data_IF_219282365090
#
_entry.id   IF_219282365090
#
_cell.length_a   1.000
_cell.length_b   1.000
_cell.length_c   1.000
_cell.angle_alpha   90.00
_cell.angle_beta   90.00
_cell.angle_gamma   90.00
#
_symmetry.space_group_name_H-M   'P 1'
#
loop_
_entity.id
_entity.type
_entity.pdbx_description
1 polymer ?
#
# COMPACT_ATOMS: atom_id res chain seq x y z
N UNK A 1 43.23 -67.27 52.63
CA UNK A 1 44.73 -66.45 51.54
C UNK A 1 44.32 -66.78 49.92
N UNK A 2 45.12 -65.91 49.19
CA UNK A 2 44.34 -65.60 47.92
C UNK A 2 43.25 -64.72 47.76
N UNK A 3 43.25 -63.56 47.70
CA UNK A 3 44.18 -62.13 46.20
C UNK A 3 42.70 -63.00 45.43
N UNK A 4 42.15 -61.97 44.29
CA UNK A 4 41.82 -61.64 42.96
C UNK A 4 41.12 -60.67 42.70
N UNK A 5 41.59 -59.22 42.23
CA UNK A 5 41.37 -58.64 41.20
C UNK A 5 40.74 -57.86 40.20
N UNK A 6 40.26 -57.01 40.15
CA UNK A 6 39.34 -56.32 39.72
C UNK A 6 39.69 -56.72 37.89
N UNK A 7 39.48 -56.34 36.45
CA UNK A 7 38.42 -55.17 36.64
C UNK A 7 37.00 -54.50 35.39
N UNK A 8 36.88 -53.21 35.15
CA UNK A 8 36.43 -52.74 34.02
C UNK A 8 35.72 -53.27 33.18
N UNK A 9 34.11 -53.67 33.54
CA UNK A 9 33.27 -53.65 32.14
C UNK A 9 31.86 -53.20 31.98
N UNK A 10 31.78 -51.70 33.19
CA UNK A 10 30.68 -51.12 32.81
C UNK A 10 30.74 -49.66 32.99
N UNK A 11 31.77 -48.92 32.59
CA UNK A 11 32.18 -48.16 31.85
C UNK A 11 32.12 -47.81 30.64
N UNK A 12 32.69 -48.64 29.71
CA UNK A 12 32.76 -48.77 28.53
C UNK A 12 31.11 -48.27 27.45
N UNK A 13 29.90 -48.91 28.27
CA UNK A 13 28.55 -49.23 27.25
C UNK A 13 27.98 -47.33 27.54
N UNK A 14 28.74 -46.50 28.35
CA UNK A 14 27.65 -45.71 29.25
C UNK A 14 28.57 -44.30 27.97
N UNK A 15 29.78 -44.24 27.98
CA UNK A 15 30.59 -43.30 26.84
C UNK A 15 30.62 -43.27 25.23
N UNK A 16 29.62 -44.75 24.90
CA UNK A 16 29.21 -44.54 23.63
C UNK A 16 27.59 -44.23 22.97
N UNK A 17 27.24 -44.09 24.41
CA UNK A 17 25.32 -43.37 24.44
C UNK A 17 25.66 -41.89 24.05
N UNK A 18 26.57 -41.64 25.42
CA UNK A 18 26.87 -40.14 25.36
C UNK A 18 27.49 -39.48 24.36
N UNK A 19 28.49 -39.68 23.68
CA UNK A 19 28.99 -39.59 22.55
C UNK A 19 27.92 -39.36 21.23
N UNK A 20 26.90 -39.91 21.03
CA UNK A 20 25.36 -39.99 20.51
C UNK A 20 24.19 -38.59 20.62
N UNK A 21 24.56 -38.53 21.93
CA UNK A 21 23.26 -37.38 22.66
C UNK A 21 23.79 -36.18 22.84
N UNK A 22 24.97 -35.72 22.04
CA UNK A 22 25.57 -34.45 21.59
C UNK A 22 25.58 -34.07 20.39
N UNK A 23 24.75 -34.67 19.79
CA UNK A 23 24.28 -33.64 18.45
C UNK A 23 22.92 -33.35 18.54
N UNK A 24 23.53 -32.04 18.47
CA UNK A 24 22.13 -31.19 18.56
C UNK A 24 21.08 -31.33 18.30
N UNK A 25 20.30 -31.51 19.36
CA UNK A 25 18.70 -31.95 19.54
C UNK A 25 17.63 -30.44 18.89
N UNK A 26 18.08 -29.97 17.71
CA UNK A 26 17.36 -29.41 16.97
C UNK A 26 16.87 -30.24 16.26
N UNK A 27 15.33 -30.56 16.15
CA UNK A 27 14.73 -31.07 15.31
C UNK A 27 14.88 -29.94 14.23
N UNK A 28 15.34 -30.79 12.68
CA UNK A 28 15.26 -30.43 11.55
C UNK A 28 14.77 -28.89 11.29
N UNK A 29 15.54 -27.96 11.50
CA UNK A 29 14.50 -26.48 11.82
C UNK A 29 14.21 -26.45 9.85
N UNK A 30 12.91 -26.35 9.66
CA UNK A 30 12.27 -26.28 8.42
C UNK A 30 12.58 -24.45 8.20
N UNK A 31 12.85 -24.52 6.69
CA UNK A 31 12.51 -22.66 6.22
C UNK A 31 11.74 -21.92 6.54
N UNK A 32 9.91 -22.93 6.91
CA UNK A 32 9.00 -21.75 7.39
C UNK A 32 8.85 -21.58 9.25
N UNK A 33 9.42 -22.77 9.27
CA UNK A 33 9.95 -22.35 11.28
C UNK A 33 10.81 -21.36 11.13
N UNK A 34 11.66 -21.23 10.22
CA UNK A 34 12.69 -19.86 10.71
C UNK A 34 11.99 -18.89 9.86
N UNK A 35 11.21 -18.78 8.88
CA UNK A 35 10.50 -17.38 8.70
C UNK A 35 9.31 -17.25 9.81
N UNK A 36 8.61 -18.10 10.28
CA UNK A 36 7.63 -17.63 11.32
C UNK A 36 8.14 -16.92 12.56
N UNK A 37 9.64 -17.36 12.63
CA UNK A 37 10.81 -16.85 13.83
C UNK A 37 11.15 -15.26 13.35
N UNK A 38 11.26 -14.90 12.17
CA UNK A 38 11.72 -13.91 11.16
C UNK A 38 10.53 -13.09 11.50
N UNK A 39 9.37 -13.09 11.45
CA UNK A 39 8.22 -12.54 11.35
C UNK A 39 7.69 -12.09 12.55
N UNK A 40 7.93 -12.83 13.60
CA UNK A 40 7.94 -12.57 15.11
C UNK A 40 9.08 -11.69 15.45
N UNK A 41 10.49 -11.76 14.82
CA UNK A 41 10.80 -10.55 15.46
C UNK A 41 10.92 -9.62 14.25
N UNK A 42 10.34 -9.30 13.54
CA UNK A 42 9.82 -8.27 12.52
C UNK A 42 8.73 -7.71 13.46
N UNK A 43 7.78 -8.79 14.00
CA UNK A 43 6.83 -8.09 14.80
C UNK A 43 7.65 -7.21 16.06
N UNK A 44 8.49 -7.40 16.57
CA UNK A 44 8.95 -7.37 17.63
C UNK A 44 10.05 -5.93 17.70
N UNK A 45 10.18 -5.19 16.15
CA UNK A 45 10.87 -5.03 15.90
C UNK A 45 12.68 -5.19 15.88
N UNK A 46 12.82 -6.50 16.26
CA UNK A 46 14.35 -6.85 16.30
C UNK A 46 15.02 -7.23 15.10
N UNK A 47 15.20 -6.28 14.18
CA UNK A 47 15.51 -6.03 12.62
C UNK A 47 16.38 -7.19 12.13
N UNK A 48 18.05 -7.01 13.38
CA UNK A 48 19.11 -8.20 13.14
C UNK A 48 18.89 -9.34 13.47
N UNK A 49 17.96 -9.50 14.07
CA UNK A 49 17.66 -10.84 14.55
C UNK A 49 16.30 -11.33 13.04
N UNK A 50 15.72 -10.90 13.06
CA UNK A 50 15.03 -11.37 11.83
C UNK A 50 15.80 -11.50 10.43
N UNK A 51 16.39 -10.77 10.40
CA UNK A 51 17.64 -10.82 9.12
C UNK A 51 18.13 -12.14 9.09
N UNK A 52 19.03 -12.38 10.32
CA UNK A 52 19.14 -13.55 10.94
C UNK A 52 18.50 -15.12 10.39
N UNK A 53 17.68 -14.96 10.47
CA UNK A 53 16.11 -16.09 10.73
C UNK A 53 16.02 -15.95 9.18
N UNK A 54 15.69 -15.09 8.40
CA UNK A 54 15.41 -15.01 7.25
C UNK A 54 16.68 -15.68 6.12
N UNK A 55 17.86 -15.28 6.44
CA UNK A 55 19.07 -15.79 6.20
C UNK A 55 19.45 -17.12 5.92
N UNK A 56 18.94 -17.51 7.25
CA UNK A 56 18.79 -18.96 7.53
C UNK A 56 17.87 -19.95 6.78
N UNK A 57 16.74 -19.21 6.71
CA UNK A 57 15.82 -20.25 5.62
C UNK A 57 16.08 -19.82 4.34
N UNK A 58 16.76 -18.86 3.71
CA UNK A 58 17.21 -18.85 2.33
C UNK A 58 17.65 -19.87 2.27
N UNK A 59 19.34 -20.49 3.24
CA UNK A 59 20.05 -21.24 2.72
C UNK A 59 19.19 -22.59 2.37
N UNK A 60 17.73 -23.07 3.12
CA UNK A 60 17.48 -23.91 3.11
C UNK A 60 16.55 -24.26 1.73
N UNK A 61 15.90 -23.40 1.80
CA UNK A 61 15.58 -22.48 -0.04
C UNK A 61 15.89 -21.69 -0.31
N UNK A 62 16.83 -21.79 -1.54
CA UNK A 62 17.74 -20.85 -1.84
C UNK A 62 16.68 -19.32 -2.90
N UNK A 63 15.83 -20.16 -3.92
CA UNK A 63 15.34 -19.30 -4.51
C UNK A 63 13.20 -19.31 -4.15
N UNK A 64 13.40 -19.04 -3.14
CA UNK A 64 11.98 -19.11 -1.96
C UNK A 64 11.67 -17.60 -2.78
N UNK A 65 10.84 -17.32 -3.29
CA UNK A 65 10.33 -16.00 -4.03
C UNK A 65 9.51 -14.88 -2.65
N UNK A 66 9.31 -15.89 -1.80
CA UNK A 66 8.76 -15.07 -0.29
C UNK A 66 9.95 -14.71 0.71
N UNK A 67 10.65 -15.69 0.73
CA UNK A 67 12.23 -15.35 1.36
C UNK A 67 12.63 -14.16 1.21
N UNK A 68 13.19 -14.14 -0.35
CA UNK A 68 13.72 -13.16 -1.15
C UNK A 68 13.43 -11.82 -1.06
N UNK A 69 11.74 -11.84 -1.28
CA UNK A 69 11.44 -10.13 -0.88
C UNK A 69 11.50 -9.82 -0.08
N UNK A 70 10.83 -10.36 1.57
CA UNK A 70 11.03 -10.20 2.85
C UNK A 70 12.49 -9.82 3.16
N UNK A 71 13.57 -10.59 2.84
CA UNK A 71 15.05 -9.89 3.04
C UNK A 71 15.30 -8.69 2.39
N UNK A 72 14.62 -8.44 1.20
CA UNK A 72 14.93 -7.77 0.44
C UNK A 72 14.27 -6.11 1.24
N UNK A 73 13.01 -6.33 1.45
CA UNK A 73 12.20 -5.57 1.97
C UNK A 73 12.84 -5.03 3.46
N UNK A 74 13.46 -6.06 4.72
CA UNK A 74 14.01 -5.89 5.84
C UNK A 74 15.18 -5.07 6.29
N UNK A 75 15.60 -5.62 4.33
CA UNK A 75 17.62 -5.05 4.83
C UNK A 75 17.11 -3.41 4.08
N UNK A 76 16.04 -2.86 3.55
CA UNK A 76 15.54 -1.63 3.09
C UNK A 76 15.58 -1.11 4.27
N UNK A 77 14.42 -1.38 5.06
CA UNK A 77 14.02 -0.79 6.44
C UNK A 77 15.28 -1.13 7.40
N UNK A 78 16.09 -1.84 7.35
CA UNK A 78 17.59 -1.32 8.36
C UNK A 78 18.25 -0.62 7.62
N UNK A 79 18.04 0.34 6.63
CA UNK A 79 19.10 1.25 6.04
C UNK A 79 19.80 0.67 4.62
N UNK A 80 20.23 -0.96 4.89
CA UNK A 80 20.97 -1.28 4.13
C UNK A 80 20.51 -1.55 2.09
N UNK A 81 20.53 -1.01 1.89
CA UNK A 81 19.93 -0.68 0.48
C UNK A 81 20.97 -1.52 -0.29
N UNK A 82 22.46 -1.86 0.15
CA UNK A 82 22.91 -2.72 -0.96
C UNK A 82 22.48 -4.10 -0.63
N UNK A 83 22.33 -4.55 0.64
CA UNK A 83 21.76 -6.39 0.80
C UNK A 83 20.14 -6.43 0.19
N UNK A 84 19.50 -5.02 0.10
CA UNK A 84 18.54 -4.96 -0.12
C UNK A 84 18.45 -5.46 -1.91
N UNK A 85 18.95 -4.69 -2.87
CA UNK A 85 19.36 -4.76 -4.30
C UNK A 85 19.74 -6.29 -4.41
N UNK A 86 20.65 -6.66 -3.92
CA UNK A 86 21.36 -7.98 -3.91
C UNK A 86 20.19 -9.07 -3.87
N UNK A 87 19.07 -8.86 -2.68
CA UNK A 87 18.15 -9.95 -2.65
C UNK A 87 16.62 -9.10 -3.62
N UNK A 88 16.52 -8.39 -4.10
CA UNK A 88 15.63 -7.84 -5.05
C UNK A 88 15.88 -8.05 -6.46
N UNK A 89 17.21 -7.99 -7.10
CA UNK A 89 17.84 -8.30 -8.09
C UNK A 89 17.72 -9.68 -8.32
N UNK A 90 18.08 -10.83 -7.33
CA UNK A 90 17.47 -12.04 -7.52
C UNK A 90 16.32 -12.59 -8.31
N UNK A 91 15.26 -11.71 -7.50
CA UNK A 91 13.51 -11.96 -7.06
C UNK A 91 13.32 -11.29 -8.78
N UNK A 92 14.10 -9.86 -9.14
CA UNK A 92 13.79 -9.36 -10.50
C UNK A 92 13.62 -10.59 -11.54
N UNK A 93 15.05 -11.62 -11.57
CA UNK A 93 15.31 -12.51 -12.16
C UNK A 93 14.63 -13.77 -12.55
N UNK A 94 13.87 -13.88 -11.02
CA UNK A 94 12.75 -15.31 -11.36
C UNK A 94 11.25 -14.44 -11.54
N UNK A 95 10.70 -13.60 -11.14
CA UNK A 95 9.48 -12.64 -11.74
C UNK A 95 10.02 -11.34 -12.65
N UNK A 96 10.35 -11.39 -13.74
CA UNK A 96 10.93 -10.44 -14.24
C UNK A 96 9.84 -9.45 -14.59
N UNK A 97 8.77 -9.80 -14.85
CA UNK A 97 7.19 -9.40 -14.87
C UNK A 97 5.93 -8.75 -13.54
N UNK A 98 7.07 -9.32 -12.60
CA UNK A 98 5.92 -8.49 -11.07
C UNK A 98 6.45 -7.31 -11.21
N UNK A 99 4.79 -6.21 -11.39
CA UNK A 99 4.76 -5.23 -11.03
C UNK A 99 5.41 -4.42 -9.24
N UNK A 100 5.28 -5.32 -8.70
CA UNK A 100 5.59 -5.40 -6.90
C UNK A 100 6.82 -5.03 -7.08
N UNK A 101 7.58 -6.20 -7.53
CA UNK A 101 9.07 -6.25 -7.72
C UNK A 101 9.51 -4.76 -8.45
N UNK A 102 8.91 -4.69 -9.64
CA UNK A 102 9.81 -2.94 -10.08
C UNK A 102 9.50 -2.12 -9.15
N UNK A 103 8.55 -1.82 -8.45
CA UNK A 103 8.16 -0.16 -7.52
C UNK A 103 8.95 -0.84 -6.47
N UNK A 104 8.81 -2.07 -5.67
CA UNK A 104 10.25 -2.13 -5.16
C UNK A 104 11.26 -1.55 -5.22
N UNK A 105 12.14 -2.01 -6.05
CA UNK A 105 13.38 -1.69 -6.67
C UNK A 105 13.85 -0.13 -6.75
N UNK A 106 12.50 -0.01 -7.47
CA UNK A 106 12.25 1.82 -7.68
C UNK A 106 12.23 2.46 -6.37
N UNK A 107 11.67 2.19 -5.62
CA UNK A 107 11.81 2.30 -4.04
C UNK A 107 13.05 2.52 -3.78
N UNK A 108 13.70 1.24 -3.82
CA UNK A 108 15.27 1.03 -3.09
C UNK A 108 16.36 1.74 -3.89
N UNK A 109 16.45 1.74 -5.14
CA UNK A 109 17.19 2.81 -6.10
C UNK A 109 17.12 4.31 -5.56
N UNK A 110 16.14 4.90 -5.51
CA UNK A 110 16.19 6.24 -4.87
C UNK A 110 16.38 6.32 -4.06
N UNK A 111 16.20 5.47 -2.65
CA UNK A 111 17.16 5.52 -1.31
C UNK A 111 18.58 5.16 -1.46
N UNK A 112 19.14 4.64 -2.39
CA UNK A 112 20.22 4.55 -2.74
C UNK A 112 20.66 5.78 -3.59
N UNK A 113 20.11 6.32 -4.13
CA UNK A 113 20.32 7.48 -5.36
C UNK A 113 20.70 6.78 -6.43
N UNK A 114 20.41 6.32 -6.79
CA UNK A 114 20.49 5.30 -7.82
C UNK A 114 19.53 5.53 -9.08
N UNK A 115 19.33 6.98 -9.70
CA UNK A 115 18.63 7.80 -10.16
C UNK A 115 18.00 6.90 -11.26
N UNK A 116 19.18 6.56 -12.37
CA UNK A 116 19.09 6.30 -13.63
C UNK A 116 18.21 4.73 -13.56
N UNK A 117 18.83 4.15 -12.48
CA UNK A 117 18.26 2.73 -12.30
C UNK A 117 16.85 2.84 -11.70
N UNK A 118 16.22 3.59 -10.56
CA UNK A 118 15.08 4.16 -10.20
C UNK A 118 14.13 4.44 -11.74
N UNK A 119 14.32 5.35 -12.49
CA UNK A 119 13.66 5.43 -13.69
C UNK A 119 13.23 4.33 -14.70
N UNK A 120 14.67 3.18 -15.32
CA UNK A 120 14.04 2.18 -15.25
C UNK A 120 13.41 1.00 -15.00
N UNK A 121 13.66 1.09 -13.67
CA UNK A 121 12.07 -0.02 -12.86
C UNK A 121 10.93 0.69 -13.06
N UNK A 122 10.75 2.23 -12.66
CA UNK A 122 9.46 2.76 -13.34
C UNK A 122 8.97 2.60 -14.50
N UNK A 123 9.58 2.63 -15.80
CA UNK A 123 9.78 2.65 -16.98
C UNK A 123 9.35 1.07 -17.42
N UNK A 124 9.58 0.04 -17.11
CA UNK A 124 9.63 -1.43 -16.83
C UNK A 124 7.79 -1.40 -16.16
N UNK A 125 7.67 -1.17 -15.62
CA UNK A 125 6.19 -1.31 -14.97
C UNK A 125 5.67 -0.48 -15.58
N UNK A 126 5.58 0.68 -16.32
CA UNK A 126 4.07 1.41 -17.23
C UNK A 126 4.54 0.34 -18.56
N UNK A 127 5.52 -0.29 -18.58
CA UNK A 127 5.32 -1.27 -20.27
C UNK A 127 4.00 -2.24 -19.74
N UNK A 128 4.51 -2.97 -18.52
CA UNK A 128 3.93 -3.66 -18.17
C UNK A 128 2.10 -3.84 -17.95
N UNK A 129 1.76 -1.89 -17.66
CA UNK A 129 0.17 -2.15 -17.42
C UNK A 129 0.60 -0.01 -17.93
N UNK A 130 -0.05 0.27 -18.88
CA UNK A 130 0.58 1.43 -19.97
C UNK A 130 -0.30 2.71 -19.51
N UNK A 131 -2.18 2.19 -18.84
CA UNK A 131 -3.02 2.95 -18.88
C UNK A 131 -3.05 2.98 -17.47
N UNK A 132 -2.54 2.27 -16.47
CA UNK A 132 -2.21 2.13 -14.90
C UNK A 132 -1.66 3.72 -14.22
N UNK A 133 -3.36 4.83 -14.12
CA UNK A 133 -2.82 5.97 -13.59
C UNK A 133 -1.98 6.22 -12.57
N UNK A 134 -2.06 4.84 -11.34
CA UNK A 134 -0.84 4.91 -10.41
C UNK A 134 0.67 4.93 -11.18
N UNK A 135 1.33 4.03 -11.86
CA UNK A 135 1.98 3.20 -12.01
C UNK A 135 2.78 4.99 -13.05
N UNK A 136 2.03 5.29 -13.95
CA UNK A 136 2.08 6.65 -14.45
C UNK A 136 2.80 7.84 -13.38
N UNK A 137 1.49 7.84 -12.36
CA UNK A 137 2.20 8.92 -11.13
C UNK A 137 2.96 8.64 -10.49
N UNK A 138 3.83 7.70 -11.15
CA UNK A 138 5.07 7.49 -9.64
C UNK A 138 5.99 7.82 -10.71
N UNK A 139 6.07 8.22 -12.17
CA UNK A 139 7.31 8.34 -13.15
C UNK A 139 7.40 9.57 -13.44
N UNK A 140 6.00 10.57 -13.16
CA UNK A 140 5.55 11.72 -12.96
C UNK A 140 6.37 12.16 -11.76
N UNK A 141 6.07 11.20 -10.91
CA UNK A 141 6.70 12.01 -9.64
C UNK A 141 8.39 12.43 -9.96
N UNK A 142 8.61 11.18 -10.24
CA UNK A 142 10.30 10.97 -10.60
C UNK A 142 10.87 12.45 -11.12
N UNK A 143 9.84 13.01 -12.44
CA UNK A 143 10.66 14.01 -13.59
C UNK A 143 10.26 15.55 -12.71
N UNK A 144 9.25 15.09 -11.90
CA UNK A 144 8.55 16.84 -11.22
C UNK A 144 9.88 17.13 -10.15
N UNK A 145 9.93 15.76 -9.00
CA UNK A 145 11.76 16.05 -8.51
C UNK A 145 12.61 16.50 -8.86
N UNK A 146 13.08 15.79 -9.91
CA UNK A 146 14.08 16.09 -11.42
C UNK A 146 14.10 18.15 -12.04
N UNK A 147 12.87 18.53 -11.35
CA UNK A 147 12.59 19.87 -12.63
C UNK A 147 12.08 19.63 -13.97
N UNK A 148 12.03 18.55 -14.50
CA UNK A 148 12.00 17.91 -16.24
C UNK A 148 10.62 18.50 -16.31
N UNK A 149 10.01 19.35 -15.84
CA UNK A 149 8.55 19.71 -16.04
C UNK A 149 7.59 19.55 -17.83
N UNK A 150 8.74 20.15 -18.54
CA UNK A 150 8.66 19.92 -20.31
C UNK A 150 8.50 18.62 -20.44
N UNK A 151 9.12 17.45 -19.97
CA UNK A 151 9.23 16.06 -20.29
C UNK A 151 7.52 15.76 -19.56
N UNK A 152 7.24 16.37 -18.71
CA UNK A 152 5.73 15.59 -17.92
C UNK A 152 4.99 16.45 -18.77
N UNK A 153 4.49 17.22 -19.12
CA UNK A 153 4.15 17.97 -20.45
C UNK A 153 3.53 17.47 -21.43
N UNK A 154 4.79 16.90 -21.53
CA UNK A 154 5.03 15.95 -23.45
C UNK A 154 4.33 14.62 -23.19
N UNK A 155 4.51 14.35 -22.18
CA UNK A 155 4.41 12.63 -21.85
C UNK A 155 3.07 12.60 -21.55
N UNK A 156 2.03 13.35 -20.81
CA UNK A 156 0.86 13.73 -20.06
C UNK A 156 0.43 15.06 -20.57
N UNK A 157 0.14 15.03 -21.76
CA UNK A 157 -0.79 16.34 -22.10
C UNK A 157 -1.86 16.58 -20.95
N UNK A 158 -2.49 18.08 -21.57
CA UNK A 158 -3.65 18.11 -20.36
C UNK A 158 -5.03 17.45 -20.80
N UNK A 159 -6.23 17.43 -20.70
CA UNK A 159 -6.06 17.20 -19.51
C UNK A 159 -5.81 15.81 -18.58
N UNK A 160 -5.32 15.48 -18.71
CA UNK A 160 -5.12 13.31 -18.28
C UNK A 160 -3.25 14.08 -17.37
N UNK A 161 -2.94 15.24 -17.41
CA UNK A 161 -1.72 15.61 -16.78
C UNK A 161 -2.66 15.88 -15.30
N UNK A 162 -1.81 15.18 -14.04
CA UNK A 162 -2.04 15.15 -12.70
C UNK A 162 -1.55 16.46 -12.12
N UNK A 163 -2.85 17.39 -11.20
CA UNK A 163 -1.90 18.32 -10.51
C UNK A 163 -0.65 18.26 -10.28
N UNK A 164 0.02 19.06 -10.22
CA UNK A 164 1.78 18.93 -9.47
C UNK A 164 1.95 19.91 -8.64
N UNK A 165 0.91 20.77 -8.12
CA UNK A 165 0.87 22.09 -7.02
C UNK A 165 0.96 23.30 -8.12
N UNK A 166 0.89 23.24 -9.12
CA UNK A 166 0.44 24.45 -9.68
C UNK A 166 -0.90 25.13 -9.79
N UNK A 167 -0.96 26.47 -9.75
CA UNK A 167 -2.19 27.71 -9.37
C UNK A 167 -3.56 26.55 -9.45
N UNK A 168 -4.31 26.98 -9.39
CA UNK A 168 -5.54 26.30 -9.71
C UNK A 168 -6.90 27.49 -10.08
N UNK A 169 -6.24 28.68 -9.89
CA UNK A 169 -7.44 29.77 -10.00
C UNK A 169 -7.68 29.84 -11.26
N UNK A 170 -9.04 29.82 -11.67
CA UNK A 170 -9.78 30.14 -12.80
C UNK A 170 -9.29 28.96 -13.62
N UNK A 171 -9.25 28.01 -12.65
CA UNK A 171 -8.72 26.47 -13.20
C UNK A 171 -10.19 25.77 -13.22
N UNK A 172 -10.57 24.66 -13.89
CA UNK A 172 -11.68 24.21 -13.77
C UNK A 172 -11.29 22.31 -13.89
N UNK A 173 -11.57 21.39 -12.69
CA UNK A 173 -11.00 20.19 -12.30
C UNK A 173 -12.30 19.54 -12.16
N UNK A 174 -11.99 18.27 -13.23
CA UNK A 174 -12.73 17.41 -13.09
C UNK A 174 -12.75 16.19 -11.90
N UNK A 175 -13.70 16.06 -10.91
CA UNK A 175 -13.08 14.61 -10.26
C UNK A 175 -14.07 13.14 -10.01
N UNK A 176 -13.72 12.14 -11.36
CA UNK A 176 -14.68 11.02 -11.84
C UNK A 176 -14.24 10.39 -10.52
N UNK A 177 -15.72 10.10 -9.74
CA UNK A 177 -16.05 9.34 -8.87
C UNK A 177 -17.09 8.22 -9.62
N UNK A 178 -16.35 7.62 -10.54
CA UNK A 178 -17.30 6.70 -11.87
C UNK A 178 -16.51 5.01 -11.70
N UNK A 179 -15.37 5.20 -11.10
CA UNK A 179 -14.43 3.44 -11.21
C UNK A 179 -15.00 2.69 -10.01
N UNK A 180 -15.35 1.19 -11.72
CA UNK A 180 -16.32 0.06 -10.72
C UNK A 180 -15.68 -0.71 -9.64
N UNK A 181 -13.58 -0.57 -9.91
CA UNK A 181 -13.24 -0.80 -8.99
C UNK A 181 -13.18 -0.39 -7.34
N UNK A 182 -13.45 0.92 -7.36
CA UNK A 182 -13.48 1.77 -5.76
C UNK A 182 -14.46 1.11 -5.28
N UNK A 183 -14.94 0.44 -3.81
CA UNK A 183 -15.53 0.73 -3.24
C UNK A 183 -16.32 1.73 -2.78
N UNK A 184 -17.68 1.42 -2.49
CA UNK A 184 -18.42 3.59 -2.23
C UNK A 184 -17.37 3.88 -1.19
N UNK A 185 -16.83 3.66 0.00
CA UNK A 185 -16.08 4.17 0.83
C UNK A 185 -15.11 4.93 0.32
N UNK A 186 -13.91 4.37 -0.65
CA UNK A 186 -13.17 4.95 -1.19
C UNK A 186 -13.45 6.18 -2.16
N UNK A 187 -15.10 6.32 -2.67
CA UNK A 187 -15.50 6.96 -3.34
C UNK A 187 -15.68 7.93 -2.39
N UNK A 188 -16.43 7.60 -1.52
CA UNK A 188 -16.31 9.15 -0.56
C UNK A 188 -15.07 9.77 0.31
N UNK A 189 -14.05 9.01 0.27
CA UNK A 189 -12.62 9.32 0.32
C UNK A 189 -12.31 10.56 -0.56
N UNK A 190 -12.40 10.00 -1.91
CA UNK A 190 -12.59 11.05 -2.88
C UNK A 190 -12.79 12.42 -2.95
N UNK A 191 -14.04 12.25 -2.86
CA UNK A 191 -15.18 13.57 -2.85
C UNK A 191 -14.69 14.62 -1.31
N UNK A 192 -13.05 14.04 -0.59
CA UNK A 192 -12.79 15.18 0.24
C UNK A 192 -11.72 16.05 -0.32
N UNK A 193 -11.36 16.00 -1.61
CA UNK A 193 -10.48 16.65 -2.39
C UNK A 193 -11.12 18.15 -3.33
N UNK A 194 -12.92 17.67 -2.79
CA UNK A 194 -13.12 19.29 -4.07
C UNK A 194 -13.05 19.82 -3.23
N UNK A 195 -13.08 19.87 -1.76
CA UNK A 195 -12.96 20.73 -0.63
C UNK A 195 -11.46 21.57 -1.32
N UNK A 196 -10.13 20.87 -1.15
CA UNK A 196 -8.65 21.06 -0.92
C UNK A 196 -9.03 21.62 -2.95
N UNK A 197 -9.42 21.23 -3.66
CA UNK A 197 -9.53 21.89 -5.06
C UNK A 197 -10.41 23.23 -5.01
N UNK A 198 -11.28 23.44 -3.93
CA UNK A 198 -12.00 24.67 -3.78
C UNK A 198 -11.57 25.84 -3.53
N UNK A 199 -10.49 25.40 -2.23
CA UNK A 199 -10.27 26.18 -1.57
C UNK A 199 -8.73 26.88 -2.18
N UNK A 200 -8.10 25.68 -3.66
CA UNK A 200 -6.91 26.76 -4.15
C UNK A 200 -7.57 27.30 -5.54
N UNK A 201 -8.84 27.89 -5.09
CA UNK A 201 -9.01 28.42 -6.12
C UNK A 201 -10.16 27.70 -7.24
N UNK A 202 -10.54 26.86 -7.65
CA UNK A 202 -10.69 25.58 -8.43
C UNK A 202 -12.10 25.89 -8.73
N UNK A 203 -12.78 25.57 -10.04
CA UNK A 203 -14.41 25.27 -9.96
C UNK A 203 -13.96 23.85 -10.49
N UNK A 204 -14.74 22.87 -9.54
CA UNK A 204 -14.96 21.69 -9.00
C UNK A 204 -16.34 20.92 -9.62
N UNK A 205 -15.90 20.23 -10.76
CA UNK A 205 -16.65 19.12 -11.40
C UNK A 205 -16.20 17.92 -10.84
N UNK A 206 -17.77 17.28 -10.10
CA UNK A 206 -18.05 15.97 -9.62
C UNK A 206 -18.50 15.03 -10.89
N UNK A 207 -18.18 14.13 -11.50
CA UNK A 207 -18.64 12.87 -12.32
C UNK A 207 -19.30 11.06 -10.85
N UNK A 208 -20.31 11.15 -11.02
CA UNK A 208 -20.57 9.87 -9.96
C UNK A 208 -21.94 9.15 -10.49
N UNK A 209 -22.39 8.15 -9.88
CA UNK A 209 -23.11 7.45 -9.87
C UNK A 209 -24.83 7.89 -9.34
N UNK A 210 -25.61 7.46 -10.75
CA UNK A 210 -27.08 8.09 -9.61
C UNK A 210 -27.63 7.50 -8.34
N UNK A 211 -27.09 6.75 -8.15
CA UNK A 211 -26.88 6.39 -6.34
C UNK A 211 -26.34 7.36 -5.23
N UNK A 212 -25.40 8.02 -5.86
CA UNK A 212 -24.61 8.91 -4.83
C UNK A 212 -24.87 10.17 -5.07
N UNK A 213 -25.55 10.45 -6.04
CA UNK A 213 -26.17 12.03 -6.68
C UNK A 213 -26.81 12.38 -5.36
N UNK A 214 -27.81 12.05 -5.06
CA UNK A 214 -28.63 13.15 -3.38
C UNK A 214 -27.75 13.16 -2.56
N UNK A 215 -26.83 12.44 -2.43
CA UNK A 215 -26.01 12.61 -1.40
C UNK A 215 -24.94 13.60 -1.48
N UNK A 216 -24.32 13.61 -3.02
CA UNK A 216 -23.22 14.41 -3.41
C UNK A 216 -23.70 15.86 -3.76
N UNK A 217 -24.81 15.87 -4.06
CA UNK A 217 -25.54 17.03 -3.98
C UNK A 217 -25.71 18.45 -3.04
N UNK A 218 -25.67 18.02 -2.07
CA UNK A 218 -25.31 18.50 -0.60
C UNK A 218 -23.90 18.98 -0.41
N UNK A 219 -23.08 18.47 -0.84
CA UNK A 219 -21.27 18.82 -1.10
C UNK A 219 -21.33 20.44 -1.48
N UNK A 220 -20.92 21.05 -0.75
CA UNK A 220 -21.04 22.71 -0.89
C UNK A 220 -19.93 22.87 -1.90
N UNK A 221 -19.06 22.26 -1.94
CA UNK A 221 -17.12 22.16 -2.09
C UNK A 221 -17.90 21.73 -4.00
N UNK A 222 -18.74 21.39 -4.48
CA UNK A 222 -19.20 20.80 -5.99
C UNK A 222 -19.66 21.73 -6.49
N UNK A 223 -18.99 22.58 -7.22
CA UNK A 223 -19.85 23.20 -8.42
C UNK A 223 -21.07 22.84 -9.47
N UNK A 224 -20.54 21.58 -9.81
CA UNK A 224 -21.32 20.93 -10.95
C UNK A 224 -21.14 19.59 -10.43
N UNK A 225 -22.52 18.86 -10.20
CA UNK A 225 -22.34 17.47 -10.04
C UNK A 225 -23.17 16.73 -11.69
N UNK A 226 -22.06 15.60 -12.24
CA UNK A 226 -22.99 15.45 -13.31
C UNK A 226 -23.06 13.82 -13.59
N UNK A 227 -23.81 12.87 -13.96
CA UNK A 227 -23.79 11.65 -14.08
C UNK A 227 -22.74 10.63 -14.90
N UNK A 228 -23.04 9.71 -14.63
CA UNK A 228 -21.56 8.81 -15.65
C UNK A 228 -21.86 9.08 -17.07
N UNK A 229 -23.30 8.79 -17.78
CA UNK A 229 -23.68 8.99 -19.08
C UNK A 229 -23.43 9.92 -19.50
N UNK A 230 -23.44 11.42 -19.00
CA UNK A 230 -23.92 12.42 -19.02
C UNK A 230 -22.30 13.36 -19.90
N UNK A 231 -22.54 13.85 -21.10
CA UNK A 231 -21.47 14.60 -21.00
C UNK A 231 -20.78 15.46 -20.51
N UNK A 232 -19.52 15.19 -21.10
CA UNK A 232 -18.43 16.14 -19.65
C UNK A 232 -18.34 17.16 -20.28
N UNK A 233 -18.16 18.18 -19.07
CA UNK A 233 -17.96 19.66 -19.73
C UNK A 233 -17.05 19.85 -19.91
N UNK A 234 -16.15 20.61 -20.53
CA UNK A 234 -14.88 21.60 -20.78
C UNK A 234 -13.62 21.53 -19.37
N UNK A 235 -12.63 21.23 -19.21
CA UNK A 235 -12.02 20.84 -18.11
C UNK A 235 -10.37 21.11 -18.82
N UNK A 236 -9.99 21.43 -17.36
CA UNK A 236 -8.75 22.21 -17.52
C UNK A 236 -8.03 20.89 -17.21
N UNK A 237 -8.29 19.93 -16.14
CA UNK A 237 -7.53 18.91 -15.64
C UNK A 237 -8.34 17.86 -14.92
N UNK A 238 -7.99 16.45 -14.86
CA UNK A 238 -8.70 15.54 -14.71
C UNK A 238 -8.29 14.89 -13.33
N UNK A 239 -8.11 14.76 -12.10
CA UNK A 239 -8.19 14.38 -10.79
C UNK A 239 -8.94 12.91 -10.58
N UNK A 240 -7.85 11.99 -11.60
CA UNK A 240 -8.49 10.70 -11.08
C UNK A 240 -8.19 10.24 -9.89
N UNK A 241 -8.58 8.76 -9.73
CA UNK A 241 -8.07 8.17 -8.16
C UNK A 241 -6.73 8.05 -7.74
N UNK A 242 -5.66 7.97 -8.67
CA UNK A 242 -4.50 7.61 -8.23
C UNK A 242 -3.62 8.85 -7.89
N UNK A 243 -4.25 10.45 -8.34
CA UNK A 243 -3.12 11.34 -7.71
C UNK A 243 -3.88 11.51 -5.92
N UNK A 244 -3.68 10.98 -5.58
CA UNK A 244 -4.52 10.53 -3.63
C UNK A 244 -2.57 10.77 -3.75
N UNK A 245 -1.85 10.25 -3.95
CA UNK A 245 -0.42 10.31 -3.34
C UNK A 245 0.28 11.67 -3.43
N UNK A 246 0.03 12.22 -4.67
CA UNK A 246 0.54 13.60 -4.46
C UNK A 246 -0.50 14.79 -4.42
N UNK A 247 -1.33 15.11 -4.19
CA UNK A 247 -2.46 16.20 -3.67
C UNK A 247 -2.16 15.87 -2.35
N UNK A 248 -1.72 14.46 -1.41
CA UNK A 248 -1.22 14.16 -0.06
C UNK A 248 0.23 14.65 -0.19
N UNK A 249 1.00 15.21 -0.84
CA UNK A 249 2.58 15.89 -1.27
C UNK A 249 1.66 17.86 -0.74
N UNK A 250 1.15 17.73 -1.37
CA UNK A 250 0.93 18.98 -1.09
C UNK A 250 -0.34 19.28 0.35
N UNK A 251 -0.56 18.50 0.48
CA UNK A 251 -1.15 18.45 2.61
C UNK A 251 -0.17 17.84 3.69
N UNK A 252 1.19 17.49 3.19
CA UNK A 252 1.80 17.18 3.51
C UNK A 252 2.28 18.69 4.93
N UNK A 253 1.52 20.21 4.31
CA UNK A 253 1.88 21.85 4.74
C UNK A 253 0.17 21.95 5.43
N UNK A 254 -1.00 20.93 5.57
CA UNK A 254 -1.96 21.53 5.85
C UNK A 254 -2.76 20.92 7.04
N UNK A 255 -3.58 21.43 8.23
CA UNK A 255 -4.26 20.75 8.99
C UNK A 255 -4.83 19.40 8.83
N UNK A 256 -5.64 18.42 9.38
CA UNK A 256 -5.77 17.51 9.34
C UNK A 256 -7.14 17.94 8.49
N UNK A 257 -7.95 16.79 7.97
CA UNK A 257 -9.01 16.95 7.69
C UNK A 257 -10.24 16.88 9.00
N UNK A 258 -10.55 18.07 9.24
CA UNK A 258 -11.34 18.18 10.35
C UNK A 258 -13.04 18.49 9.73
N UNK A 259 -13.05 18.81 8.88
CA UNK A 259 -14.15 19.74 7.94
C UNK A 259 -14.53 18.64 7.80
N UNK A 260 -16.25 18.73 7.50
CA UNK A 260 -17.44 17.75 6.75
C UNK A 260 -17.22 17.82 5.68
N UNK A 261 -17.48 17.25 4.47
CA UNK A 261 -17.52 17.03 3.05
C UNK A 261 -18.62 16.04 2.62
N UNK A 262 -19.20 15.32 3.49
CA UNK A 262 -20.72 14.64 3.54
C UNK A 262 -21.60 15.47 4.61
N UNK A 263 -22.76 15.65 4.26
CA UNK A 263 -23.96 16.22 4.75
C UNK A 263 -25.29 15.81 4.38
N UNK A 264 -25.78 15.42 5.36
CA UNK A 264 -26.99 14.79 6.05
C UNK A 264 -28.23 15.92 5.21
N UNK A 265 -29.11 15.32 4.31
CA UNK A 265 -30.42 15.77 3.96
C UNK A 265 -31.16 16.57 5.42
N UNK A 266 -31.57 17.89 6.05
CA UNK A 266 -31.77 18.17 6.77
C UNK A 266 -32.89 17.61 6.84
N UNK A 267 -34.03 17.32 6.25
CA UNK A 267 -35.58 17.34 5.99
C UNK A 267 -35.24 15.50 6.48
N UNK A 268 -34.82 14.65 6.10
CA UNK A 268 -34.25 13.60 6.59
C UNK A 268 -33.66 13.11 7.95
N UNK A 269 -32.93 14.16 8.71
CA UNK A 269 -32.49 14.53 9.66
C UNK A 269 -33.47 14.77 10.87
N UNK A 270 -34.58 15.49 10.58
CA UNK A 270 -35.32 15.58 11.24
C UNK A 270 -36.57 14.48 11.24
N UNK A 271 -36.54 14.22 10.37
CA UNK A 271 -37.62 12.61 10.16
C UNK A 271 -37.01 11.49 10.99
N UNK A 272 -35.63 11.08 10.89
CA UNK A 272 -35.01 10.39 11.79
C UNK A 272 -35.12 10.54 13.38
N UNK A 273 -34.44 12.18 13.34
CA UNK A 273 -34.46 12.93 14.69
C UNK A 273 -36.32 12.42 15.43
N UNK A 274 -37.28 12.66 15.03
CA UNK A 274 -38.49 12.26 15.32
C UNK A 274 -38.67 10.79 15.40
N UNK A 275 -38.64 10.18 14.56
CA UNK A 275 -38.81 8.66 14.88
C UNK A 275 -38.26 8.15 15.91
N UNK A 276 -37.11 8.13 16.25
CA UNK A 276 -36.23 7.61 17.29
C UNK A 276 -36.51 8.62 18.13
N UNK A 277 -36.81 9.70 18.46
CA UNK A 277 -37.20 10.45 19.61
C UNK A 277 -37.74 9.90 20.87
N UNK A 278 -39.10 8.75 20.39
CA UNK A 278 -39.53 8.11 21.58
C UNK A 278 -39.10 6.75 21.76
N UNK A 279 -38.30 5.98 20.86
CA UNK A 279 -37.52 4.87 20.74
C UNK A 279 -35.99 4.62 22.40
N UNK A 280 -36.81 4.19 23.46
CA UNK A 280 -36.31 4.09 24.76
C UNK A 280 -36.03 2.18 23.84
N UNK A 281 -36.07 1.81 23.49
CA UNK A 281 -35.49 -0.02 23.07
C UNK A 281 -34.20 0.08 22.78
N UNK A 282 -33.38 -1.25 23.14
CA UNK A 282 -31.74 -1.53 22.92
C UNK A 282 -31.49 -1.43 21.84
N UNK A 283 -30.78 -0.35 21.46
CA UNK A 283 -29.91 -0.55 20.37
C UNK A 283 -28.92 -1.10 19.98
N UNK A 284 -28.80 -1.91 18.76
CA UNK A 284 -27.82 -2.93 18.30
C UNK A 284 -27.16 -1.87 17.34
N UNK A 285 -25.97 -1.00 16.96
CA UNK A 285 -25.37 -1.16 15.85
C UNK A 285 -24.96 -2.28 15.08
N UNK A 286 -24.94 -2.21 14.14
CA UNK A 286 -24.42 -3.09 12.86
C UNK A 286 -22.79 -2.39 12.72
N UNK A 287 -22.08 -3.29 13.42
CA UNK A 287 -20.25 -3.20 12.84
C UNK A 287 -20.19 -3.70 11.32
N UNK A 288 -20.18 -3.53 10.16
CA UNK A 288 -19.41 -4.56 9.50
C UNK A 288 -17.76 -4.34 9.42
N UNK A 289 -17.25 -5.29 9.92
CA UNK A 289 -15.70 -5.36 9.77
C UNK A 289 -15.64 -6.50 8.18
N UNK A 290 -14.37 -5.72 7.56
CA UNK A 290 -14.29 -6.66 6.06
C UNK A 290 -13.26 -7.94 7.05
N UNK A 291 -13.19 -8.69 6.39
CA UNK A 291 -12.37 -9.87 6.63
C UNK A 291 -11.08 -9.72 5.77
N UNK A 292 -9.84 -9.22 6.67
CA UNK A 292 -8.88 -9.79 6.09
C UNK A 292 -8.29 -10.75 5.26
N UNK A 293 -8.04 -10.35 3.65
CA UNK A 293 -7.62 -10.98 3.24
C UNK A 293 -6.01 -11.42 3.34
N UNK A 294 -5.42 -11.55 3.68
CA UNK A 294 -3.90 -11.90 3.52
C UNK A 294 -3.20 -12.15 2.05
N UNK A 295 -3.30 -11.60 1.50
CA UNK A 295 -2.35 -11.79 0.08
C UNK A 295 -1.25 -11.60 0.10
N UNK A 296 -0.33 -13.21 -0.14
CA UNK A 296 1.18 -13.45 0.04
C UNK A 296 1.76 -12.85 -0.84
N UNK A 297 1.41 -11.73 -1.74
CA UNK A 297 2.06 -11.05 -2.57
C UNK A 297 2.10 -9.75 -2.81
N UNK A 298 1.53 -8.94 -1.33
CA UNK A 298 1.06 -7.41 -1.51
C UNK A 298 1.15 -7.19 0.45
N UNK A 299 2.38 -6.86 0.35
CA UNK A 299 2.87 -5.97 1.90
C UNK A 299 2.18 -4.80 2.31
N UNK A 300 0.80 -4.59 1.28
CA UNK A 300 -0.09 -3.63 1.60
C UNK A 300 -1.45 -4.54 1.99
N UNK A 301 -1.56 -4.37 3.61
CA UNK A 301 -2.67 -4.99 3.86
C UNK A 301 -3.77 -3.81 2.63
N UNK A 302 -4.13 -4.35 1.28
CA UNK A 302 -5.44 -3.72 0.63
C UNK A 302 -6.29 -4.11 1.56
N UNK A 303 -7.08 -2.97 1.90
CA UNK A 303 -8.22 -3.53 2.96
C UNK A 303 -9.78 -3.25 1.41
N UNK A 304 -10.13 -4.81 1.56
CA UNK A 304 -10.85 -5.18 0.64
C UNK A 304 -12.09 -3.67 0.52
N UNK A 305 -12.50 -3.32 -0.74
CA UNK A 305 -13.33 -2.50 -0.92
C UNK A 305 -14.36 -1.72 -0.04
N UNK A 306 -13.59 -0.76 0.29
CA UNK A 306 -14.26 -0.02 1.82
C UNK A 306 -15.42 0.02 1.75
N UNK A 307 -16.49 -0.85 2.00
CA UNK A 307 -18.06 -0.63 1.88
C UNK A 307 -18.49 0.24 3.00
N UNK A 308 -18.84 1.67 2.50
CA UNK A 308 -19.62 2.61 3.76
C UNK A 308 -21.19 2.06 3.45
N UNK A 309 -21.50 1.73 4.10
CA UNK A 309 -23.47 1.26 3.81
C UNK A 309 -23.38 2.64 4.31
N UNK A 310 -24.55 3.29 3.66
CA UNK A 310 -25.46 4.32 3.32
C UNK A 310 -26.90 4.01 5.09
#
# INVERSE_FOLDING_TARGET
>A
MKTLKYPFHYLLSFMLSISFLNTNNQEPQTAQEYCARAEKSEAQKQISQAIEYYEKALQLKPRDIDILFSLGKISHYAGNNEKSLFYLKQLEKLCPHSLVIHETLAIVYRAAGMLEEEKNSLEKRIKLNPHNAYHNAKLMEYYLRRQEIDTVISRWPQPEMPWYGNSLINKTCLLPIIEKSLGLGDKFQMLRYAKILKELGATVIVQTSPELCPLLSLCPYIDTLILEKQPIPAHDMVCKSNLYTMALKALENRATFTTPYLYADKKLEKYWQNKLASDSTFKIGIFWESNRITNHYETQSSPSARSIPL
#
